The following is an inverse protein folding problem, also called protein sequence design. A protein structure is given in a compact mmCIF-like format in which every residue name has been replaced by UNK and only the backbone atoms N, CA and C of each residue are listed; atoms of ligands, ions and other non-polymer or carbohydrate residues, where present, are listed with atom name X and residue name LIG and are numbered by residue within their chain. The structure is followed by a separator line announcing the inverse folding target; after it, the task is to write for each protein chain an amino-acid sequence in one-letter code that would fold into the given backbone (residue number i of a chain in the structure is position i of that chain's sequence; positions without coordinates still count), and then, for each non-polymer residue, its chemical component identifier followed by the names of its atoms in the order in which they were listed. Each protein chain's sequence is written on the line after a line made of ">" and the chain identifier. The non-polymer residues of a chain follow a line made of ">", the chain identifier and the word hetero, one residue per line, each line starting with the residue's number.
data_IF_448999115717
#
_entry.id   IF_448999115717
#
_cell.length_a   1.000
_cell.length_b   1.000
_cell.length_c   1.000
_cell.angle_alpha   90.00
_cell.angle_beta   90.00
_cell.angle_gamma   90.00
#
_symmetry.space_group_name_H-M   'P 1'
#
loop_
_entity.id
_entity.type
_entity.pdbx_description
1 polymer ?
#
# COMPACT_ATOMS: atom_id res chain seq x y z
N UNK A 1 8.88 0.55 -2.52
CA UNK A 1 8.08 -0.55 -1.43
C UNK A 1 8.94 -0.08 -0.35
N UNK A 2 7.86 0.38 0.58
CA UNK A 2 8.17 0.37 2.00
C UNK A 2 8.26 -0.61 2.64
N UNK A 3 8.71 -1.00 3.76
CA UNK A 3 8.88 -1.41 4.79
C UNK A 3 8.18 -1.56 6.20
N UNK A 4 7.77 -1.67 7.08
CA UNK A 4 7.42 -1.21 8.48
C UNK A 4 7.79 -2.70 9.49
N UNK A 5 8.30 -2.20 10.59
CA UNK A 5 8.87 -2.73 11.78
C UNK A 5 7.52 -3.88 12.53
N UNK A 6 6.50 -3.54 12.38
CA UNK A 6 5.10 -4.20 13.10
C UNK A 6 3.70 -3.50 11.57
N UNK A 7 2.92 -4.98 11.69
CA UNK A 7 1.54 -4.80 10.49
C UNK A 7 1.29 -3.42 11.20
N UNK A 8 0.53 -3.22 12.19
CA UNK A 8 -0.26 -1.77 12.87
C UNK A 8 0.32 -0.28 12.25
N UNK A 9 1.40 -0.30 12.06
CA UNK A 9 2.02 0.72 11.52
C UNK A 9 1.78 0.57 10.47
N UNK A 10 2.14 -0.45 9.47
CA UNK A 10 1.81 -0.29 8.04
C UNK A 10 0.26 -0.21 7.95
N UNK A 11 -0.58 -0.41 8.43
CA UNK A 11 -2.47 -0.40 8.40
C UNK A 11 -2.55 1.13 8.28
N UNK A 12 -1.92 1.76 9.59
CA UNK A 12 -1.90 3.11 9.52
C UNK A 12 -1.89 3.98 8.61
N UNK A 13 -0.32 3.76 8.02
CA UNK A 13 0.16 4.61 6.94
C UNK A 13 -0.63 4.27 5.54
N UNK A 14 -1.49 3.30 5.57
CA UNK A 14 -2.27 2.56 3.96
C UNK A 14 -2.85 3.56 4.60
N UNK A 15 -4.24 3.27 5.64
CA UNK A 15 -5.19 4.35 5.71
C UNK A 15 -5.65 5.95 5.98
N UNK A 16 -4.07 6.00 6.32
CA UNK A 16 -4.00 7.66 5.82
C UNK A 16 -3.49 8.03 4.75
N UNK A 17 -2.59 7.41 3.77
CA UNK A 17 -2.00 7.90 2.51
C UNK A 17 -2.55 7.73 1.63
N UNK A 18 -3.69 6.36 1.31
CA UNK A 18 -3.91 5.89 0.14
C UNK A 18 -5.43 6.69 -0.07
N UNK A 19 -4.94 7.49 -1.42
CA UNK A 19 -5.94 8.39 -1.63
C UNK A 19 -5.42 9.81 -0.83
N UNK A 20 -4.88 9.87 -1.05
CA UNK A 20 -3.73 11.69 -0.61
C UNK A 20 -3.80 11.85 -1.72
N UNK A 21 -4.14 13.43 -2.09
CA UNK A 21 -4.29 14.89 -3.23
C UNK A 21 -3.05 15.12 -2.99
N UNK A 22 -2.42 14.79 -4.22
CA UNK A 22 -1.33 15.83 -4.24
C UNK A 22 -0.68 16.30 -5.68
N UNK A 23 -1.43 17.86 -6.00
CA UNK A 23 -1.24 18.56 -6.76
C UNK A 23 -2.54 17.92 -7.53
N UNK A 24 -2.16 17.65 -8.56
CA UNK A 24 -3.36 16.69 -9.77
C UNK A 24 -3.07 15.26 -9.56
N UNK A 25 -2.44 14.55 -8.86
CA UNK A 25 -2.31 13.03 -8.81
C UNK A 25 -3.02 12.54 -7.28
N UNK A 26 -3.16 11.24 -7.03
CA UNK A 26 -4.07 10.98 -5.67
C UNK A 26 -2.38 9.40 -5.70
N UNK A 27 -2.01 9.53 -4.23
CA UNK A 27 -1.33 8.18 -4.40
C UNK A 27 -2.00 7.67 -4.00
N UNK A 28 -1.34 6.19 -4.43
CA UNK A 28 -1.93 4.56 -3.76
C UNK A 28 -0.92 4.32 -3.15
N UNK A 29 -1.65 3.41 -1.75
CA UNK A 29 -0.98 3.44 -1.07
C UNK A 29 -1.89 1.95 -0.60
N UNK A 30 -0.96 0.54 -0.65
CA UNK A 30 -1.82 -0.69 -0.68
C UNK A 30 -0.28 -1.78 -0.58
N UNK A 31 -1.27 -2.97 -0.04
CA UNK A 31 0.47 -3.87 0.42
C UNK A 31 0.39 -4.73 -0.83
N UNK A 32 1.77 -5.20 -0.39
CA UNK A 32 2.56 -5.59 -1.05
C UNK A 32 2.01 -7.16 -1.70
N UNK A 33 1.62 -7.43 -2.68
CA UNK A 33 1.06 -8.40 -3.48
C UNK A 33 2.05 -9.63 -3.11
N UNK A 34 2.44 -10.76 -3.40
CA UNK A 34 3.11 -11.79 -3.52
C UNK A 34 2.88 -12.39 -4.95
N UNK A 35 4.13 -12.50 -5.66
CA UNK A 35 4.30 -12.56 -7.35
C UNK A 35 3.31 -13.84 -7.79
N UNK A 36 3.10 -14.96 -6.49
CA UNK A 36 2.58 -16.11 -6.72
C UNK A 36 1.04 -15.53 -7.02
N UNK A 37 0.88 -15.06 -6.08
CA UNK A 37 -0.58 -14.64 -6.47
C UNK A 37 -1.37 -14.47 -7.41
N UNK A 38 -0.58 -13.90 -8.77
CA UNK A 38 -0.94 -14.16 -10.14
C UNK A 38 -0.93 -15.13 -10.77
N UNK A 39 -0.49 -15.96 -10.37
CA UNK A 39 -1.01 -17.63 -11.00
C UNK A 39 -2.22 -17.53 -11.43
N UNK A 40 -2.89 -17.69 -11.98
CA UNK A 40 -4.28 -18.30 -12.73
C UNK A 40 -4.74 -19.59 -13.12
N UNK A 41 -3.87 -20.23 -12.65
CA UNK A 41 -3.61 -21.66 -13.43
C UNK A 41 -4.58 -22.67 -12.02
#
# INVERSE_FOLDING_TARGET
>A
FVSYDNPTSAAAAIQTMNGFHIGTKRLKVEHKRAKEAAKPY
#
